data_IF_984734133680
#
_entry.id   IF_984734133680
#
_cell.length_a   1.000
_cell.length_b   1.000
_cell.length_c   1.000
_cell.angle_alpha   90.00
_cell.angle_beta   90.00
_cell.angle_gamma   90.00
#
_symmetry.space_group_name_H-M   'P 1'
#
loop_
_entity.id
_entity.type
_entity.pdbx_description
1 polymer ?
#
# COMPACT_ATOMS: atom_id res chain seq x y z
N UNK A 1 15.45 -7.22 6.87
CA UNK A 1 14.28 -7.31 6.03
C UNK A 1 14.03 -8.31 5.15
N UNK A 2 12.36 -8.63 5.91
CA UNK A 2 11.79 -9.96 5.33
C UNK A 2 11.65 -9.81 3.70
N UNK A 3 11.71 -11.20 2.74
CA UNK A 3 11.27 -11.46 1.63
C UNK A 3 10.40 -11.87 1.60
N UNK A 4 9.32 -11.26 0.31
CA UNK A 4 7.52 -11.26 0.37
C UNK A 4 7.69 -11.83 -0.83
N UNK A 5 8.57 -11.79 -1.86
CA UNK A 5 8.49 -12.46 -3.07
C UNK A 5 7.88 -13.60 -3.15
N UNK A 6 8.22 -14.86 -2.50
CA UNK A 6 7.10 -16.07 -2.54
C UNK A 6 5.89 -16.23 -2.14
N UNK A 7 5.46 -14.67 -1.58
CA UNK A 7 3.97 -14.23 -1.38
C UNK A 7 3.52 -14.15 -2.43
N UNK A 8 4.07 -12.91 -3.13
CA UNK A 8 3.73 -12.59 -4.34
C UNK A 8 4.09 -13.37 -5.47
N UNK A 9 4.67 -14.80 -5.50
CA UNK A 9 4.54 -15.54 -6.28
C UNK A 9 3.21 -16.29 -6.47
N UNK A 10 2.46 -16.54 -5.38
CA UNK A 10 1.48 -17.65 -5.15
C UNK A 10 0.22 -17.09 -5.08
N UNK A 11 -0.19 -17.07 -6.16
CA UNK A 11 -1.79 -15.90 -6.33
C UNK A 11 -2.97 -16.08 -5.45
N UNK A 12 -3.33 -17.21 -5.09
CA UNK A 12 -3.95 -17.41 -3.89
C UNK A 12 -3.99 -17.30 -2.39
N UNK A 13 -2.37 -17.35 -2.39
CA UNK A 13 -2.01 -16.98 -1.19
C UNK A 13 -1.78 -15.25 -0.82
N UNK A 14 -1.70 -14.87 -2.45
CA UNK A 14 -1.51 -13.03 -2.06
C UNK A 14 -2.95 -12.37 -2.49
N UNK A 15 -3.69 -13.23 -2.97
CA UNK A 15 -5.31 -12.69 -2.87
C UNK A 15 -5.75 -12.69 -1.28
N UNK A 16 -5.32 -14.46 -0.88
CA UNK A 16 -6.16 -14.43 0.43
C UNK A 16 -5.40 -13.43 1.79
N UNK A 17 -4.32 -13.01 1.52
CA UNK A 17 -3.33 -12.08 2.40
C UNK A 17 -4.00 -10.73 2.14
N UNK A 18 -4.45 -10.11 1.27
CA UNK A 18 -5.13 -9.09 0.89
C UNK A 18 -6.53 -8.78 1.21
N UNK A 19 -7.38 -10.34 1.06
CA UNK A 19 -9.16 -10.50 1.18
C UNK A 19 -8.53 -9.74 2.73
N UNK A 20 -7.96 -10.96 3.79
CA UNK A 20 -7.89 -10.80 5.17
C UNK A 20 -7.19 -9.75 5.83
N UNK A 21 -6.02 -8.84 4.79
CA UNK A 21 -5.81 -7.22 5.74
C UNK A 21 -7.45 -6.43 5.29
N UNK A 22 -7.95 -6.79 4.21
CA UNK A 22 -9.17 -5.83 4.07
C UNK A 22 -10.45 -6.10 5.29
N UNK A 23 -10.53 -7.03 5.86
CA UNK A 23 -11.32 -7.51 6.43
C UNK A 23 -11.25 -6.84 7.78
N UNK A 24 -10.48 -6.50 8.11
CA UNK A 24 -9.78 -5.80 9.55
C UNK A 24 -10.42 -4.70 9.45
N UNK A 25 -11.24 -4.12 8.31
CA UNK A 25 -11.35 -2.83 8.59
C UNK A 25 -12.82 -2.73 8.26
N UNK A 26 -13.64 -2.09 8.94
CA UNK A 26 -15.24 -2.28 8.82
C UNK A 26 -15.36 -1.35 7.13
N UNK A 27 -16.54 -1.45 6.19
CA UNK A 27 -16.97 -0.52 5.73
C UNK A 27 -16.72 1.00 5.38
N UNK A 28 -16.25 2.09 5.50
CA UNK A 28 -16.48 3.12 5.19
C UNK A 28 -15.43 3.43 6.47
N UNK A 29 -14.29 2.72 7.25
CA UNK A 29 -13.43 3.06 8.31
C UNK A 29 -12.33 4.01 7.70
N UNK A 30 -11.72 3.66 6.00
CA UNK A 30 -11.10 3.79 5.74
C UNK A 30 -11.16 4.68 4.05
N UNK A 31 -10.82 5.97 4.04
CA UNK A 31 -11.43 6.74 2.71
C UNK A 31 -9.93 6.78 1.93
N UNK A 32 -8.86 6.66 2.27
CA UNK A 32 -7.57 6.46 1.43
C UNK A 32 -6.46 6.08 2.06
N UNK A 33 -5.51 4.84 1.41
CA UNK A 33 -4.41 4.22 1.55
C UNK A 33 -3.01 5.32 1.02
N UNK A 34 -2.03 4.86 1.67
CA UNK A 34 -0.61 5.37 1.40
C UNK A 34 -0.03 4.34 1.36
N UNK A 35 0.21 3.96 -0.15
CA UNK A 35 1.68 3.45 -0.32
C UNK A 35 3.09 4.09 -0.30
N UNK A 36 3.65 3.11 0.95
CA UNK A 36 5.41 3.67 0.80
C UNK A 36 6.18 3.14 -0.42
N UNK A 37 7.04 3.62 -1.10
CA UNK A 37 7.79 2.72 -2.41
C UNK A 37 8.84 2.01 -1.58
N UNK A 38 9.25 0.96 -2.24
CA UNK A 38 8.41 0.76 -3.82
C UNK A 38 7.53 -0.52 -3.05
N UNK A 39 7.76 -0.96 -2.20
CA UNK A 39 7.41 -2.78 -1.97
C UNK A 39 5.97 -2.52 -1.09
N UNK A 40 5.90 -1.05 -0.87
CA UNK A 40 4.63 -1.14 -0.04
C UNK A 40 3.35 -0.50 -1.03
N UNK A 41 3.81 -0.34 -2.30
CA UNK A 41 2.89 -0.90 -3.51
C UNK A 41 2.31 -1.62 -3.79
N UNK A 42 3.21 -2.85 -4.03
CA UNK A 42 2.77 -4.41 -4.43
C UNK A 42 1.76 -4.91 -3.40
N UNK A 43 1.43 -4.37 -2.16
CA UNK A 43 0.86 -4.62 -1.25
C UNK A 43 -0.60 -3.85 -1.01
N UNK A 44 -0.01 -2.12 -1.08
CA UNK A 44 -1.26 -1.39 -1.12
C UNK A 44 -2.32 -1.07 -2.18
N UNK A 45 -1.77 -1.42 -3.36
CA UNK A 45 -2.87 -1.33 -4.47
C UNK A 45 -3.62 -2.26 -4.59
N UNK A 46 -3.25 -3.55 -4.80
CA UNK A 46 -4.82 -4.59 -4.42
C UNK A 46 -5.11 -4.23 -3.19
N UNK A 47 -4.94 -4.01 -1.94
CA UNK A 47 -6.05 -3.68 -0.67
C UNK A 47 -6.72 -2.35 -1.03
N UNK A 48 -6.28 -1.18 -1.54
CA UNK A 48 -7.16 -0.15 -2.08
C UNK A 48 -8.41 -0.79 -3.02
N UNK A 49 -8.05 -1.10 -3.82
CA UNK A 49 -8.63 -1.86 -5.00
C UNK A 49 -9.65 -2.68 -4.61
N UNK A 50 -9.33 -4.04 -3.56
CA UNK A 50 -10.11 -4.84 -2.72
C UNK A 50 -11.04 -3.67 -1.39
N UNK A 51 -10.61 -2.77 -1.09
CA UNK A 51 -11.79 -1.45 -0.18
C UNK A 51 -11.81 -0.64 -0.88
N UNK A 52 -12.04 -0.34 -2.28
CA UNK A 52 -12.58 0.68 -3.21
C UNK A 52 -12.08 2.03 -2.38
N UNK A 53 -11.21 2.16 -2.49
CA UNK A 53 -10.76 3.86 -1.77
C UNK A 53 -9.67 3.74 -2.81
N UNK A 54 -9.29 5.21 -2.61
CA UNK A 54 -7.83 5.65 -3.54
C UNK A 54 -6.86 5.19 -2.92
N UNK A 55 -5.44 5.42 -3.45
CA UNK A 55 -3.78 5.02 -2.73
C UNK A 55 -3.21 6.34 -3.11
N UNK A 56 -2.59 7.26 -2.27
CA UNK A 56 -1.66 8.03 -2.43
C UNK A 56 -0.47 7.54 -2.73
N UNK A 57 0.95 8.26 -3.17
CA UNK A 57 1.81 7.66 -3.23
C UNK A 57 3.08 8.63 -2.16
N UNK A 58 3.33 7.71 -1.54
CA UNK A 58 4.75 8.57 -0.96
C UNK A 58 6.26 7.81 -1.49
N UNK A 59 7.15 8.45 -1.67
CA UNK A 59 8.33 7.91 -2.62
C UNK A 59 10.01 8.97 -2.30
N UNK A 60 11.12 8.20 -2.54
CA UNK A 60 11.94 9.45 -2.52
C UNK A 60 11.88 10.62 -2.71
N UNK A 61 12.78 11.67 -2.48
CA UNK A 61 12.22 12.72 -3.06
C UNK A 61 12.73 13.00 -4.61
N UNK A 62 12.30 13.48 -5.52
CA UNK A 62 12.36 14.03 -6.77
C UNK A 62 11.40 12.84 -7.56
N UNK A 63 10.62 11.68 -7.15
CA UNK A 63 9.93 10.88 -7.98
C UNK A 63 8.54 11.03 -8.09
N UNK A 64 7.97 12.06 -7.65
CA UNK A 64 6.90 12.71 -7.40
C UNK A 64 6.82 13.68 -8.42
N UNK A 65 5.48 13.48 -9.58
CA UNK A 65 5.59 14.98 -10.66
C UNK A 65 4.34 16.17 -9.55
N UNK A 66 4.33 17.40 -9.93
CA UNK A 66 3.86 18.22 -9.41
C UNK A 66 4.04 19.05 -7.77
N UNK A 67 3.29 19.34 -7.26
CA UNK A 67 3.44 19.79 -6.10
C UNK A 67 3.70 18.90 -4.97
N UNK A 68 4.49 18.86 -3.84
CA UNK A 68 5.03 17.66 -3.39
C UNK A 68 5.36 18.37 -1.60
N UNK A 69 4.63 17.72 -0.83
CA UNK A 69 4.92 18.09 0.52
C UNK A 69 5.76 16.99 0.97
N UNK A 70 6.58 17.39 1.77
CA UNK A 70 7.88 17.06 2.32
C UNK A 70 8.09 17.25 4.03
N UNK A 71 8.42 15.88 4.52
CA UNK A 71 8.28 15.87 6.04
C UNK A 71 9.94 15.27 6.48
N UNK A 72 10.74 16.11 6.96
CA UNK A 72 12.28 15.10 7.36
C UNK A 72 11.84 15.20 8.68
N UNK A 73 12.54 13.83 9.30
CA UNK A 73 12.47 13.55 10.53
C UNK A 73 14.30 13.65 11.21
N UNK A 74 14.51 13.99 12.36
CA UNK A 74 15.63 14.10 12.86
C UNK A 74 15.33 12.59 13.93
N UNK A 75 16.01 11.84 14.21
CA UNK A 75 16.30 10.28 14.87
C UNK A 75 16.73 10.29 15.88
#
# INVERSE_FOLDING_TARGET
IKDISPLLADGPAFRFAVDELASHFKEGEIDKLVGIESRGFLVGAPLAYAMNVGIALVRKPGKLPGTVERIQYEL
#
